data_IF_572672063776
#
_entry.id   IF_572672063776
#
_cell.length_a   1.000
_cell.length_b   1.000
_cell.length_c   1.000
_cell.angle_alpha   90.00
_cell.angle_beta   90.00
_cell.angle_gamma   90.00
#
_symmetry.space_group_name_H-M   'P 1'
#
loop_
_entity.id
_entity.type
_entity.pdbx_description
1 polymer ?
#
# COMPACT_ATOMS: atom_id res chain seq x y z
N UNK A 1 -24.05 -52.29 24.81
CA UNK A 1 -25.03 -51.08 24.66
C UNK A 1 -23.84 -49.66 24.86
N UNK A 2 -23.59 -49.28 23.62
CA UNK A 2 -22.55 -48.22 23.92
C UNK A 2 -22.18 -46.90 22.62
N UNK A 3 -23.79 -46.39 21.99
CA UNK A 3 -23.13 -45.87 20.46
C UNK A 3 -23.10 -44.27 20.57
N UNK A 4 -21.83 -43.92 20.23
CA UNK A 4 -21.71 -42.41 20.60
C UNK A 4 -22.33 -41.59 19.41
N UNK A 5 -22.62 -40.37 19.72
CA UNK A 5 -23.74 -39.75 18.52
C UNK A 5 -22.94 -38.02 18.60
N UNK A 6 -21.56 -38.25 17.52
CA UNK A 6 -20.79 -37.03 17.19
C UNK A 6 -20.75 -36.83 15.73
N UNK A 7 -20.76 -37.89 14.90
CA UNK A 7 -20.35 -37.60 13.54
C UNK A 7 -21.28 -37.00 12.46
N UNK A 8 -22.90 -36.49 12.65
CA UNK A 8 -23.63 -36.47 12.16
C UNK A 8 -23.52 -34.96 11.49
N UNK A 9 -23.44 -34.48 12.85
CA UNK A 9 -23.39 -32.23 12.48
C UNK A 9 -22.65 -31.95 11.87
N UNK A 10 -21.15 -32.40 11.89
CA UNK A 10 -20.23 -31.66 11.50
C UNK A 10 -20.27 -31.83 9.59
N UNK A 11 -20.61 -32.99 9.27
CA UNK A 11 -20.66 -33.09 7.13
C UNK A 11 -21.99 -32.08 7.05
N UNK A 12 -22.81 -31.79 7.84
CA UNK A 12 -23.86 -30.73 7.66
C UNK A 12 -23.26 -29.12 7.33
N UNK A 13 -22.82 -28.55 8.45
CA UNK A 13 -21.90 -27.42 8.77
C UNK A 13 -20.98 -27.11 7.32
N UNK A 14 -20.25 -28.22 7.00
CA UNK A 14 -19.83 -28.10 5.57
C UNK A 14 -20.34 -27.71 4.26
N UNK A 15 -21.29 -28.54 4.19
CA UNK A 15 -21.80 -28.44 2.87
C UNK A 15 -22.88 -26.90 2.75
N UNK A 16 -23.04 -26.10 4.23
CA UNK A 16 -23.70 -24.90 3.78
C UNK A 16 -22.92 -23.73 4.15
N UNK A 17 -21.79 -23.85 4.17
CA UNK A 17 -20.26 -23.03 3.96
C UNK A 17 -20.14 -22.80 2.61
N UNK A 18 -19.70 -24.23 1.60
CA UNK A 18 -19.77 -23.79 0.38
C UNK A 18 -20.77 -23.27 -0.46
N UNK A 19 -21.50 -22.95 -0.17
CA UNK A 19 -22.49 -22.44 -0.73
C UNK A 19 -22.88 -21.39 -0.69
N UNK A 20 -22.09 -20.97 0.31
CA UNK A 20 -22.09 -19.36 0.69
C UNK A 20 -20.91 -18.44 -0.15
N UNK A 21 -19.97 -19.12 -1.38
CA UNK A 21 -18.88 -18.66 -1.47
C UNK A 21 -19.36 -18.63 -3.19
N UNK A 22 -19.99 -18.93 -3.60
CA UNK A 22 -20.53 -19.03 -5.24
C UNK A 22 -21.75 -17.88 -5.60
N UNK A 23 -21.37 -16.08 -4.90
CA UNK A 23 -21.95 -15.35 -5.42
C UNK A 23 -21.16 -15.13 -6.49
N UNK A 24 -21.20 -15.70 -7.64
CA UNK A 24 -20.31 -15.32 -8.89
C UNK A 24 -21.12 -14.08 -9.44
N UNK A 25 -20.82 -13.07 -9.44
CA UNK A 25 -21.54 -11.70 -10.32
C UNK A 25 -21.43 -12.18 -11.44
N UNK A 26 -22.71 -11.89 -11.75
CA UNK A 26 -22.83 -11.70 -13.14
C UNK A 26 -22.78 -10.62 -14.26
N UNK A 27 -21.83 -10.68 -15.04
CA UNK A 27 -21.29 -9.52 -15.59
C UNK A 27 -21.83 -9.93 -17.31
N UNK A 28 -22.74 -8.66 -17.71
CA UNK A 28 -23.52 -9.27 -18.92
C UNK A 28 -22.60 -9.62 -20.16
N UNK A 29 -22.40 -10.02 -20.71
CA UNK A 29 -21.52 -10.46 -21.49
C UNK A 29 -21.21 -8.95 -23.14
N UNK A 30 -20.16 -9.40 -23.47
CA UNK A 30 -19.45 -8.59 -24.73
C UNK A 30 -19.36 -10.14 -26.19
N UNK A 31 -20.45 -10.22 -26.80
CA UNK A 31 -20.23 -10.84 -28.45
C UNK A 31 -18.41 -10.78 -28.34
N UNK A 32 -18.28 -11.97 -28.68
CA UNK A 32 -17.30 -12.36 -29.53
C UNK A 32 -17.64 -12.53 -31.41
N UNK A 33 -16.65 -11.54 -32.31
CA UNK A 33 -16.66 -11.42 -33.76
C UNK A 33 -16.43 -13.27 -33.89
N UNK A 34 -17.15 -14.18 -34.95
CA UNK A 34 -16.07 -14.89 -34.84
C UNK A 34 -15.68 -14.59 -36.72
N UNK A 35 -14.37 -14.27 -36.98
CA UNK A 35 -13.28 -13.91 -38.32
C UNK A 35 -13.32 -15.64 -38.22
N UNK A 36 -13.80 -16.60 -39.81
CA UNK A 36 -13.36 -17.52 -40.29
C UNK A 36 -11.98 -17.43 -40.95
N UNK A 37 -11.34 -18.26 -41.70
CA UNK A 37 -10.26 -18.52 -42.70
C UNK A 37 -8.99 -18.04 -42.44
N UNK A 38 -8.18 -18.77 -42.29
CA UNK A 38 -7.77 -19.83 -43.62
C UNK A 38 -6.22 -20.94 -43.52
N UNK A 39 -6.71 -21.91 -43.79
CA UNK A 39 -5.35 -22.95 -43.29
C UNK A 39 -4.15 -22.26 -44.43
N UNK A 40 -3.48 -21.68 -43.74
CA UNK A 40 -2.09 -21.61 -44.58
C UNK A 40 -1.00 -22.33 -44.23
N UNK A 41 -0.34 -22.98 -44.87
CA UNK A 41 0.55 -24.40 -44.50
C UNK A 41 1.88 -23.65 -44.64
N UNK A 42 2.47 -23.26 -43.85
CA UNK A 42 3.90 -22.18 -43.09
C UNK A 42 4.66 -23.46 -43.33
N UNK A 43 5.46 -23.77 -44.10
CA UNK A 43 6.84 -24.29 -44.36
C UNK A 43 7.56 -23.88 -43.49
N UNK A 44 8.78 -24.22 -43.19
CA UNK A 44 9.68 -24.06 -42.06
C UNK A 44 11.03 -23.39 -42.28
N UNK A 45 10.92 -23.57 -43.71
CA UNK A 45 11.94 -22.86 -44.58
C UNK A 45 11.53 -21.13 -44.61
N UNK A 46 10.84 -20.38 -44.43
CA UNK A 46 10.65 -18.71 -43.72
C UNK A 46 10.81 -18.28 -43.17
N UNK A 47 11.13 -19.17 -41.98
CA UNK A 47 11.46 -18.67 -40.36
C UNK A 47 12.98 -18.14 -40.23
N UNK A 48 13.70 -18.00 -41.27
CA UNK A 48 15.42 -17.84 -41.34
C UNK A 48 15.51 -16.38 -41.83
N UNK A 49 14.43 -15.98 -42.81
CA UNK A 49 14.61 -15.13 -43.69
C UNK A 49 13.79 -13.60 -43.01
N UNK A 50 12.80 -13.98 -42.66
CA UNK A 50 12.06 -12.77 -40.92
C UNK A 50 12.29 -12.70 -40.02
N UNK A 51 13.72 -13.72 -39.22
CA UNK A 51 14.21 -13.14 -38.32
C UNK A 51 15.33 -12.51 -38.33
N UNK A 52 16.03 -12.66 -39.55
CA UNK A 52 17.36 -11.71 -40.11
C UNK A 52 16.76 -10.16 -40.29
N UNK A 53 15.63 -9.45 -40.79
CA UNK A 53 14.78 -8.61 -41.04
C UNK A 53 13.85 -7.75 -39.89
N UNK A 54 13.92 -8.60 -38.89
CA UNK A 54 13.24 -7.96 -37.73
C UNK A 54 14.30 -7.50 -36.43
N UNK A 55 15.60 -7.14 -36.66
CA UNK A 55 16.60 -6.86 -36.01
C UNK A 55 16.86 -5.31 -36.53
N UNK A 56 16.22 -4.80 -37.65
CA UNK A 56 16.55 -3.31 -38.63
C UNK A 56 15.22 -2.65 -38.68
N UNK A 57 14.71 -2.24 -37.09
CA UNK A 57 12.77 -1.99 -37.49
C UNK A 57 12.53 -1.47 -35.81
N UNK A 58 13.21 -1.00 -34.97
CA UNK A 58 12.46 -0.96 -33.95
C UNK A 58 12.54 1.03 -33.40
N UNK A 59 13.66 1.62 -33.91
CA UNK A 59 13.98 2.92 -33.56
C UNK A 59 13.27 4.37 -33.96
N UNK A 60 11.76 3.81 -34.37
CA UNK A 60 10.24 5.02 -34.85
C UNK A 60 9.42 5.11 -33.74
N UNK A 61 9.19 4.50 -32.14
CA UNK A 61 8.69 5.20 -31.26
C UNK A 61 8.55 6.39 -31.76
N UNK A 62 7.58 6.86 -32.13
CA UNK A 62 7.50 8.57 -32.53
C UNK A 62 7.22 9.30 -31.14
N UNK A 63 8.37 10.22 -31.23
CA UNK A 63 8.11 11.28 -30.67
C UNK A 63 7.26 12.05 -29.61
N UNK A 64 6.05 11.96 -30.15
CA UNK A 64 5.19 12.48 -29.24
C UNK A 64 4.67 11.13 -28.22
N UNK A 65 4.56 10.10 -28.47
CA UNK A 65 4.85 9.25 -27.96
C UNK A 65 5.32 9.07 -26.49
N UNK A 66 6.74 9.22 -26.63
CA UNK A 66 7.69 9.45 -26.09
C UNK A 66 7.52 10.36 -24.81
N UNK A 67 7.45 11.79 -25.39
CA UNK A 67 6.62 12.86 -24.66
C UNK A 67 5.73 12.82 -23.59
N UNK A 68 4.43 11.90 -24.37
CA UNK A 68 3.61 11.40 -23.43
C UNK A 68 4.13 10.65 -22.65
N UNK A 69 4.82 9.25 -22.44
CA UNK A 69 5.24 8.64 -22.21
C UNK A 69 6.44 9.44 -20.56
N UNK A 70 7.35 10.23 -21.48
CA UNK A 70 7.76 11.08 -20.34
C UNK A 70 7.01 12.04 -19.28
N UNK A 71 6.01 12.31 -19.77
CA UNK A 71 5.15 13.12 -19.14
C UNK A 71 4.23 12.57 -17.69
N UNK A 72 3.97 11.36 -18.55
CA UNK A 72 3.56 10.30 -17.57
C UNK A 72 4.64 9.56 -16.72
N UNK A 73 5.64 9.29 -17.25
CA UNK A 73 6.86 8.92 -16.00
C UNK A 73 7.39 9.98 -15.27
N UNK A 74 7.04 11.17 -15.64
CA UNK A 74 7.33 12.46 -14.49
C UNK A 74 6.93 11.55 -13.35
N UNK A 75 7.55 10.92 -12.22
CA UNK A 75 7.14 10.88 -10.78
C UNK A 75 6.64 11.60 -10.46
N UNK A 76 5.29 12.07 -10.25
CA UNK A 76 4.49 12.85 -9.61
C UNK A 76 5.11 13.75 -8.49
N UNK A 77 5.48 15.00 -9.06
CA UNK A 77 6.16 15.69 -7.96
C UNK A 77 5.96 15.05 -6.53
N UNK A 78 7.05 15.67 -5.78
CA UNK A 78 6.84 14.85 -3.74
C UNK A 78 5.44 15.72 -3.88
N UNK A 79 5.13 17.14 -3.82
CA UNK A 79 4.03 17.95 -3.29
C UNK A 79 2.79 17.67 -3.81
N UNK A 80 2.70 17.03 -5.56
CA UNK A 80 1.24 16.30 -5.89
C UNK A 80 1.02 15.19 -5.39
N UNK A 81 1.98 14.49 -5.16
CA UNK A 81 1.77 13.05 -4.24
C UNK A 81 1.05 13.15 -2.84
N UNK A 82 1.64 14.16 -1.74
CA UNK A 82 1.19 13.83 -0.85
C UNK A 82 0.72 15.46 -0.41
N UNK A 83 0.06 16.43 -1.15
CA UNK A 83 -0.67 17.56 -0.77
C UNK A 83 -2.16 17.68 -1.64
N UNK A 84 -2.23 16.87 -3.00
CA UNK A 84 -3.56 16.82 -3.76
C UNK A 84 -4.15 15.81 -3.32
N UNK A 85 -5.49 15.93 -3.67
CA UNK A 85 -6.52 14.47 -3.26
C UNK A 85 -6.78 14.05 -4.49
N UNK A 86 -6.41 14.19 -5.45
CA UNK A 86 -6.73 14.18 -7.16
C UNK A 86 -6.25 12.99 -7.55
N UNK A 87 -6.11 12.10 -8.75
CA UNK A 87 -5.77 11.17 -9.36
C UNK A 87 -5.74 9.79 -8.29
N UNK A 88 -4.49 8.55 -8.47
CA UNK A 88 -4.72 7.89 -8.14
C UNK A 88 -2.74 7.57 -8.50
N UNK A 89 -2.85 6.67 -7.51
CA UNK A 89 -1.17 6.14 -7.03
C UNK A 89 -0.88 5.14 -7.21
N UNK A 90 -0.09 4.14 -7.73
CA UNK A 90 0.45 2.81 -7.22
C UNK A 90 0.82 2.20 -6.42
N UNK A 91 1.42 1.01 -6.35
CA UNK A 91 1.99 0.47 -4.89
C UNK A 91 3.32 0.97 -4.37
N UNK A 92 4.42 0.91 -5.64
CA UNK A 92 5.61 1.80 -5.39
C UNK A 92 5.37 3.49 -4.63
N UNK A 93 4.46 4.00 -5.71
CA UNK A 93 4.59 5.58 -4.92
C UNK A 93 3.47 5.25 -3.52
N UNK A 94 2.86 4.52 -3.19
CA UNK A 94 2.72 4.68 -2.07
C UNK A 94 3.39 4.79 -0.56
N UNK A 95 4.19 3.21 -0.98
CA UNK A 95 5.94 2.94 -0.09
C UNK A 95 6.43 4.72 -0.43
N UNK A 96 6.60 5.18 -1.44
CA UNK A 96 7.37 6.33 -1.55
C UNK A 96 7.05 7.25 -0.67
N UNK A 97 5.91 7.66 -0.65
CA UNK A 97 4.55 8.71 0.29
C UNK A 97 4.97 8.09 1.48
N UNK A 98 4.73 6.68 1.77
CA UNK A 98 4.50 6.71 3.42
C UNK A 98 6.11 6.87 4.37
N UNK A 99 7.22 6.47 3.10
CA UNK A 99 8.51 6.32 3.54
C UNK A 99 8.97 8.02 3.85
N UNK A 100 8.95 9.00 3.04
CA UNK A 100 8.98 10.14 3.20
C UNK A 100 8.25 10.67 4.37
N UNK A 101 7.04 10.66 4.43
CA UNK A 101 5.98 11.43 5.67
C UNK A 101 6.48 10.63 6.82
N UNK A 102 7.24 8.94 7.30
CA UNK A 102 7.86 8.39 8.18
C UNK A 102 8.81 9.06 8.49
N UNK A 103 9.85 9.64 7.53
CA UNK A 103 11.15 10.48 8.03
C UNK A 103 11.28 11.60 8.52
N UNK A 104 9.83 12.33 7.61
CA UNK A 104 9.57 13.75 8.54
C UNK A 104 8.62 13.93 9.99
N UNK A 105 8.08 12.46 9.99
CA UNK A 105 7.68 12.78 11.57
C UNK A 105 8.70 12.35 12.39
N UNK A 106 9.66 11.25 12.22
CA UNK A 106 10.82 11.14 13.14
C UNK A 106 11.63 12.38 13.34
N UNK A 107 12.20 12.97 12.09
CA UNK A 107 12.52 14.28 12.26
C UNK A 107 11.76 15.18 13.35
N UNK A 108 10.73 15.62 12.90
CA UNK A 108 9.65 16.40 13.65
C UNK A 108 10.07 16.01 15.26
N UNK A 109 9.89 14.86 15.49
CA UNK A 109 9.81 14.12 16.74
C UNK A 109 11.53 14.10 17.85
N UNK A 110 12.08 13.94 16.88
CA UNK A 110 13.50 14.21 17.35
C UNK A 110 13.91 15.90 16.97
N UNK A 111 13.40 16.67 16.85
CA UNK A 111 13.98 17.70 17.17
C UNK A 111 12.69 18.78 17.87
N UNK A 112 11.49 17.78 18.72
CA UNK A 112 10.65 18.53 19.55
C UNK A 112 11.03 17.81 20.75
N UNK A 113 12.17 16.27 21.19
CA UNK A 113 12.81 16.23 22.21
C UNK A 113 14.01 17.02 22.24
N UNK A 114 14.53 17.19 21.77
CA UNK A 114 16.15 18.17 21.27
C UNK A 114 15.91 19.87 21.79
N UNK A 115 14.85 20.18 21.86
CA UNK A 115 14.20 21.70 21.72
C UNK A 115 13.46 21.79 23.48
N UNK A 116 13.00 20.98 23.78
CA UNK A 116 12.37 20.93 25.44
C UNK A 116 10.93 21.72 25.11
N UNK A 117 10.80 22.71 25.81
CA UNK A 117 9.71 23.39 26.04
C UNK A 117 8.96 23.89 24.46
N UNK A 118 10.00 23.89 23.56
CA UNK A 118 9.35 24.45 22.25
C UNK A 118 8.72 22.63 21.42
N UNK A 119 8.80 21.39 22.21
CA UNK A 119 8.35 19.76 21.61
C UNK A 119 7.21 20.23 21.45
N UNK A 120 6.14 21.07 21.84
CA UNK A 120 4.72 21.32 22.12
C UNK A 120 4.46 21.70 20.51
N UNK A 121 5.43 22.43 19.81
CA UNK A 121 5.00 23.07 18.49
C UNK A 121 5.24 22.13 17.55
N UNK A 122 6.31 20.81 17.99
CA UNK A 122 6.66 19.96 17.10
C UNK A 122 5.79 18.62 17.09
N UNK A 123 5.46 18.68 18.28
CA UNK A 123 4.06 17.98 17.96
C UNK A 123 2.51 18.07 17.74
N UNK A 124 2.52 19.49 17.45
CA UNK A 124 1.62 19.96 16.69
C UNK A 124 1.92 19.93 15.31
N UNK A 125 3.04 20.03 14.80
CA UNK A 125 3.48 19.45 13.45
C UNK A 125 3.04 18.41 12.91
N UNK A 126 3.49 17.12 13.80
CA UNK A 126 3.55 16.24 13.55
C UNK A 126 1.89 15.55 13.09
N UNK A 127 1.02 16.48 14.10
CA UNK A 127 -0.65 15.81 13.97
C UNK A 127 -1.07 16.63 12.51
N UNK A 128 -0.52 17.66 12.26
CA UNK A 128 -0.76 17.96 10.59
C UNK A 128 -0.08 17.48 9.27
N UNK A 129 1.02 16.09 9.53
CA UNK A 129 1.23 15.82 8.51
C UNK A 129 -0.11 14.11 8.60
N UNK A 130 -0.72 14.02 9.14
CA UNK A 130 -2.64 13.53 9.27
C UNK A 130 -2.79 13.50 7.83
N UNK A 131 -2.40 14.75 7.35
CA UNK A 131 -2.70 15.56 6.16
C UNK A 131 -2.47 15.05 4.92
N UNK A 132 -1.31 14.93 4.83
CA UNK A 132 -0.48 14.08 3.46
C UNK A 132 -0.95 12.72 3.40
N UNK A 133 -0.87 11.91 5.14
CA UNK A 133 -1.06 10.76 5.26
C UNK A 133 -2.44 10.09 4.53
N UNK A 134 -3.60 10.92 4.71
CA UNK A 134 -4.86 10.88 4.09
C UNK A 134 -4.52 10.91 2.85
N UNK A 135 -4.76 12.14 2.17
CA UNK A 135 -3.81 11.92 0.93
C UNK A 135 -3.56 10.89 0.26
N UNK A 136 -2.07 10.12 0.48
CA UNK A 136 -2.05 9.41 0.12
C UNK A 136 -3.14 7.82 -0.38
N UNK A 137 -3.58 7.57 0.95
CA UNK A 137 -4.55 6.88 1.31
C UNK A 137 -5.43 6.67 0.58
N UNK A 138 -6.26 8.24 0.53
CA UNK A 138 -7.67 8.30 -0.62
C UNK A 138 -7.12 7.83 -1.82
N UNK A 139 -5.79 8.60 -2.64
CA UNK A 139 -5.43 8.47 -3.95
C UNK A 139 -5.24 6.43 -4.20
N UNK A 140 -4.56 5.83 -3.14
CA UNK A 140 -4.85 4.34 -3.43
C UNK A 140 -6.04 3.28 -3.00
N UNK A 141 -7.28 4.11 -2.41
CA UNK A 141 -8.80 3.51 -2.68
C UNK A 141 -9.25 4.26 -3.96
N UNK A 142 -8.75 5.20 -4.40
CA UNK A 142 -9.20 5.67 -5.84
C UNK A 142 -8.94 4.50 -6.85
N UNK A 143 -7.51 4.64 -6.35
CA UNK A 143 -6.71 3.53 -7.83
C UNK A 143 -7.48 2.18 -7.75
N UNK A 144 -7.72 1.71 -6.53
CA UNK A 144 -9.04 0.11 -6.48
C UNK A 144 -10.42 0.53 -6.53
N UNK A 145 -10.38 2.00 -7.17
CA UNK A 145 -11.99 1.96 -7.99
C UNK A 145 -12.87 2.53 -6.39
N UNK A 146 -12.46 2.76 -5.00
CA UNK A 146 -13.12 2.61 -3.84
C UNK A 146 -13.07 4.04 -3.22
N UNK A 147 -14.40 4.22 -2.79
CA UNK A 147 -14.25 5.77 -2.36
C UNK A 147 -13.41 6.35 -1.38
N UNK A 148 -12.44 7.09 -1.44
CA UNK A 148 -11.39 8.17 -0.04
C UNK A 148 -12.15 8.16 1.22
N UNK A 149 -13.32 7.41 1.32
CA UNK A 149 -14.02 7.44 2.79
C UNK A 149 -13.45 6.05 3.38
N UNK A 150 -13.03 5.53 2.66
CA UNK A 150 -12.78 3.83 3.46
C UNK A 150 -10.72 4.59 4.15
N UNK A 151 -10.48 5.57 4.02
CA UNK A 151 -9.10 6.15 4.34
C UNK A 151 -9.53 6.16 5.72
N UNK A 152 -10.49 7.02 6.14
CA UNK A 152 -10.54 6.65 7.51
C UNK A 152 -10.69 5.35 8.43
N UNK A 153 -11.16 4.41 7.49
CA UNK A 153 -10.75 3.20 8.79
C UNK A 153 -9.57 2.75 8.52
N UNK A 154 -8.62 3.35 7.69
CA UNK A 154 -7.17 2.74 7.79
C UNK A 154 -6.67 3.65 9.15
N UNK A 155 -6.70 4.91 9.13
CA UNK A 155 -6.84 5.72 10.45
C UNK A 155 -6.88 5.39 10.98
N UNK A 156 -8.06 4.74 11.50
CA UNK A 156 -8.95 4.24 12.85
C UNK A 156 -7.80 2.89 13.21
N UNK A 157 -7.77 2.23 11.79
CA UNK A 157 -6.87 0.94 12.38
C UNK A 157 -5.40 1.32 12.67
N UNK A 158 -5.09 2.00 12.31
CA UNK A 158 -3.40 2.86 12.82
C UNK A 158 -3.46 3.34 14.09
N UNK A 159 -4.58 3.88 14.41
CA UNK A 159 -4.74 4.49 15.72
C UNK A 159 -4.71 2.85 16.78
N UNK A 160 -5.81 2.27 16.42
CA UNK A 160 -5.40 1.10 17.02
C UNK A 160 -4.40 -0.33 17.66
N UNK A 161 -3.92 -0.06 16.21
CA UNK A 161 -2.36 -0.95 16.43
C UNK A 161 -1.64 0.02 17.10
N UNK A 162 -1.28 1.19 16.79
CA UNK A 162 -0.54 2.25 17.93
C UNK A 162 -0.90 1.46 19.59
N UNK A 163 -1.76 2.07 19.68
CA UNK A 163 -2.27 1.65 21.46
C UNK A 163 -2.20 0.14 21.95
N UNK A 164 -2.49 -0.83 20.76
CA UNK A 164 -1.98 -1.86 21.31
C UNK A 164 -0.62 -2.51 21.24
N UNK A 165 -0.01 -2.12 20.36
CA UNK A 165 1.52 -1.91 20.23
C UNK A 165 1.87 -1.54 21.85
N UNK A 166 1.89 -0.04 21.51
CA UNK A 166 2.21 0.78 22.50
C UNK A 166 2.20 0.29 24.03
N UNK A 167 0.86 -0.60 24.61
CA UNK A 167 0.35 -1.03 25.75
C UNK A 167 0.93 -2.32 25.68
N UNK A 168 1.25 -3.47 24.79
CA UNK A 168 2.10 -4.38 24.62
C UNK A 168 3.95 -3.80 24.96
N UNK A 169 3.80 -3.09 24.80
CA UNK A 169 5.55 -2.08 24.75
C UNK A 169 5.95 -1.70 25.91
N UNK A 170 4.90 -0.98 26.90
CA UNK A 170 5.07 -0.16 28.28
C UNK A 170 5.87 -0.99 29.14
N UNK A 171 5.79 -2.56 29.78
CA UNK A 171 6.45 -3.06 30.60
C UNK A 171 8.09 -2.97 30.41
N UNK A 172 8.03 -2.58 28.74
CA UNK A 172 9.85 -2.41 28.16
C UNK A 172 10.34 -0.95 29.23
N UNK A 173 9.43 -0.15 28.50
CA UNK A 173 10.29 1.34 28.87
C UNK A 173 9.85 1.85 30.47
N UNK A 174 8.90 1.04 31.26
CA UNK A 174 8.86 1.19 32.50
C UNK A 174 9.31 0.35 32.85
N UNK A 175 10.38 -0.72 32.79
CA UNK A 175 10.88 -1.25 33.74
C UNK A 175 12.29 -0.92 33.81
N UNK A 176 12.78 -0.43 32.82
CA UNK A 176 13.87 0.66 32.45
C UNK A 176 13.77 1.58 32.96
N UNK A 177 12.32 1.77 33.77
CA UNK A 177 12.14 3.64 34.48
C UNK A 177 12.63 3.25 35.60
N UNK A 178 12.24 2.41 36.71
CA UNK A 178 12.17 1.85 38.17
C UNK A 178 13.75 1.43 38.02
N UNK A 179 14.32 1.41 37.16
CA UNK A 179 16.30 1.24 36.74
C UNK A 179 16.57 1.92 36.95
N UNK A 180 16.28 2.71 36.33
CA UNK A 180 17.05 4.31 36.15
C UNK A 180 16.66 5.47 37.60
N UNK A 181 15.45 5.02 38.02
CA UNK A 181 14.98 5.95 39.64
C UNK A 181 16.20 5.34 39.99
N UNK A 182 16.25 3.81 40.66
CA UNK A 182 17.38 3.67 41.43
C UNK A 182 18.64 4.22 41.01
N UNK A 183 19.18 3.97 39.87
CA UNK A 183 20.67 4.58 39.71
C UNK A 183 20.74 5.56 39.52
N UNK A 184 20.03 6.75 39.70
CA UNK A 184 20.02 8.44 39.15
C UNK A 184 20.33 8.29 37.54
N UNK A 185 20.64 7.13 36.67
CA UNK A 185 20.61 7.55 35.46
C UNK A 185 19.49 8.07 34.32
N UNK A 186 18.94 9.22 34.69
CA UNK A 186 17.49 9.56 34.55
C UNK A 186 17.55 9.95 32.73
N UNK A 187 18.95 9.82 31.65
CA UNK A 187 19.13 9.80 30.79
C UNK A 187 19.05 8.74 29.77
N UNK A 188 18.89 7.55 30.51
CA UNK A 188 18.56 6.51 29.54
C UNK A 188 17.61 5.96 29.50
N UNK A 189 17.08 6.41 30.39
CA UNK A 189 15.22 6.40 30.47
C UNK A 189 14.62 6.76 29.43
N UNK A 190 14.78 8.05 29.32
CA UNK A 190 14.18 8.91 28.27
C UNK A 190 14.75 8.43 26.88
N UNK A 191 15.90 8.16 26.82
CA UNK A 191 15.92 7.25 25.24
C UNK A 191 16.15 6.45 24.92
N UNK A 192 15.72 5.62 25.50
CA UNK A 192 15.00 3.77 25.76
C UNK A 192 13.42 4.04 25.15
N UNK A 193 12.97 4.61 26.18
CA UNK A 193 11.36 5.27 25.39
C UNK A 193 10.87 5.92 23.86
N UNK A 194 12.32 6.87 23.74
CA UNK A 194 12.00 7.59 22.84
C UNK A 194 11.74 5.99 21.49
N UNK A 195 12.75 5.77 21.33
CA UNK A 195 13.82 4.52 20.39
C UNK A 195 12.20 3.46 20.27
N UNK A 196 12.07 3.06 21.57
CA UNK A 196 10.48 2.14 21.11
C UNK A 196 9.31 3.19 20.58
N UNK A 197 8.96 4.04 21.43
CA UNK A 197 8.50 4.93 20.52
C UNK A 197 8.06 5.13 19.05
N UNK A 198 9.57 5.20 18.73
CA UNK A 198 9.80 5.28 17.00
C UNK A 198 9.81 4.14 16.50
N UNK A 199 10.48 3.30 16.82
CA UNK A 199 9.80 1.77 16.31
C UNK A 199 8.53 1.25 16.08
N UNK A 200 7.53 1.60 17.11
CA UNK A 200 6.52 1.45 17.12
C UNK A 200 5.81 2.47 16.01
N UNK A 201 6.08 3.63 16.14
CA UNK A 201 5.40 4.47 14.90
C UNK A 201 5.89 3.70 13.37
N UNK A 202 6.94 3.75 13.13
CA UNK A 202 7.82 2.98 12.15
C UNK A 202 6.62 1.41 11.43
N UNK A 203 6.59 0.04 12.28
CA UNK A 203 6.06 -0.39 12.63
C UNK A 203 4.49 -0.43 12.17
N UNK A 204 3.63 0.41 12.67
CA UNK A 204 2.45 0.62 12.82
C UNK A 204 2.11 1.42 10.88
N UNK A 205 2.56 2.75 10.88
CA UNK A 205 2.96 3.65 9.50
C UNK A 205 3.20 2.34 8.38
N UNK A 206 4.30 2.01 8.34
CA UNK A 206 4.83 1.03 7.00
C UNK A 206 4.11 -0.58 7.01
N UNK A 207 3.40 -0.49 8.25
CA UNK A 207 2.40 -1.99 8.26
C UNK A 207 1.14 -1.44 7.74
N UNK A 208 0.82 -0.37 7.67
CA UNK A 208 -0.46 0.12 7.24
C UNK A 208 -0.13 0.28 5.56
N UNK A 209 0.81 1.20 5.54
CA UNK A 209 1.26 0.67 3.84
C UNK A 209 1.01 -0.58 3.22
N UNK A 210 1.89 -1.27 3.80
CA UNK A 210 1.93 -2.56 3.42
C UNK A 210 0.70 -3.54 3.11
N UNK A 211 -0.21 -3.76 4.59
CA UNK A 211 -1.72 -4.13 4.41
C UNK A 211 -1.91 -3.73 3.37
N UNK A 212 -2.79 -2.36 3.22
CA UNK A 212 -3.13 -1.47 2.19
C UNK A 212 -2.78 -2.21 0.48
N UNK A 213 -1.46 -2.06 0.37
CA UNK A 213 -0.75 -2.40 -0.55
C UNK A 213 -1.39 -4.02 -1.00
N UNK A 214 -1.19 -4.75 -0.31
CA UNK A 214 -2.01 -6.26 -0.38
C UNK A 214 -3.24 -6.14 -0.42
N UNK A 215 -4.20 -5.65 0.50
CA UNK A 215 -5.60 -5.87 0.03
C UNK A 215 -6.17 -5.26 -0.97
N UNK A 216 -5.85 -4.44 -1.16
CA UNK A 216 -5.71 -3.10 -2.61
C UNK A 216 -5.59 -3.67 -3.74
N UNK A 217 -6.11 -4.09 -4.57
CA UNK A 217 -5.77 -4.05 -6.14
C UNK A 217 -5.93 -3.14 -7.24
N UNK A 218 -5.17 -2.63 -7.80
CA UNK A 218 -5.30 -2.04 -8.67
C UNK A 218 -5.93 -2.19 -9.67
N UNK A 219 -7.26 -1.47 -10.16
CA UNK A 219 -8.39 -1.00 -11.28
C UNK A 219 -7.34 -0.99 -12.59
N UNK A 220 -7.71 -2.09 -13.37
CA UNK A 220 -6.30 -1.79 -14.62
C UNK A 220 -7.10 -0.81 -15.61
N UNK A 221 -8.53 -0.66 -16.02
CA UNK A 221 -9.05 0.34 -16.45
C UNK A 221 -9.13 1.87 -16.13
N UNK A 222 -8.98 2.94 -16.87
CA UNK A 222 -9.54 3.83 -16.40
C UNK A 222 -10.46 3.92 -15.58
N UNK A 223 -10.75 4.56 -14.54
CA UNK A 223 -11.80 5.05 -13.41
C UNK A 223 -12.29 6.88 -13.41
N UNK A 224 -13.18 6.93 -12.39
CA UNK A 224 -13.48 8.55 -12.57
C UNK A 224 -12.40 9.38 -11.56
N UNK A 225 -11.86 8.87 -10.99
CA UNK A 225 -10.15 9.54 -10.62
C UNK A 225 -9.21 9.33 -11.39
N UNK A 226 -9.26 9.13 -12.56
CA UNK A 226 -7.97 9.41 -13.92
C UNK A 226 -7.67 7.81 -14.35
N UNK A 227 -7.01 7.53 -15.41
CA UNK A 227 -5.70 6.91 -15.87
C UNK A 227 -5.39 5.79 -14.69
N UNK A 228 -4.69 4.54 -15.17
CA UNK A 228 -4.55 3.80 -14.09
C UNK A 228 -2.91 4.57 -14.04
N UNK A 229 -2.41 4.51 -13.11
CA UNK A 229 -0.90 4.88 -12.35
C UNK A 229 -0.09 4.19 -13.21
N UNK A 230 1.24 4.63 -13.80
CA UNK A 230 1.92 4.26 -14.48
C UNK A 230 2.66 2.84 -13.58
N UNK A 231 2.68 2.54 -12.42
CA UNK A 231 3.23 1.70 -11.01
C UNK A 231 2.17 0.90 -11.33
N UNK A 232 0.73 0.91 -11.54
CA UNK A 232 0.06 0.03 -11.35
C UNK A 232 0.31 -1.76 -11.54
N UNK A 233 0.78 -1.96 -12.73
CA UNK A 233 1.20 -3.05 -12.93
C UNK A 233 2.66 -3.32 -12.13
N UNK A 234 3.21 -2.97 -11.50
CA UNK A 234 4.86 -2.96 -10.80
C UNK A 234 4.35 -4.52 -9.75
N UNK A 235 5.35 -4.85 -9.56
CA UNK A 235 5.91 -5.43 -8.54
C UNK A 235 5.41 -5.06 -6.80
N UNK A 236 4.77 -5.58 -6.04
CA UNK A 236 5.11 -5.01 -4.83
C UNK A 236 6.17 -4.70 -4.89
N UNK A 237 7.20 -4.13 -4.33
CA UNK A 237 8.64 -4.07 -3.79
C UNK A 237 8.87 -5.17 -2.63
N UNK A 238 8.09 -5.55 -1.86
CA UNK A 238 7.78 -7.11 -0.71
C UNK A 238 7.24 -8.20 -0.98
N UNK A 239 6.68 -8.06 -2.78
CA UNK A 239 6.37 -9.28 -2.88
C UNK A 239 7.15 -10.16 -4.04
#
# INVERSE_FOLDING_TARGET
MGGQPGRRHMVVLRRLLGRLCAVRVLVPGHAKPRSGLTRLRDSPERRLTQAGLALHGSSSVNEPGRAFLMDQAKVQGLQDLLLKFEGRIGPNSLWQGAIVILIVMVLLQLLGFLLGFLGMIFYLLTIALIYPLFCIYAKRFHDAGKPAIWTLAVLAGMIVAYMILNTLMAPFYMSNAVAAANSGAVYTMTFTALLVGWIITAVVHLGAAFVVNQVLKSDPAPNAYGPPPVDAASPNPLG
#
